data_IF_094128302133
#
_entry.id   IF_094128302133
#
_cell.length_a   1.000
_cell.length_b   1.000
_cell.length_c   1.000
_cell.angle_alpha   90.00
_cell.angle_beta   90.00
_cell.angle_gamma   90.00
#
_symmetry.space_group_name_H-M   'P 1'
#
loop_
_entity.id
_entity.type
_entity.pdbx_description
1 polymer ?
#
# COMPACT_ATOMS: atom_id res chain seq x y z
N UNK A 1 3.17 1.59 7.60
CA UNK A 1 2.74 2.31 7.11
C UNK A 1 2.30 3.21 7.06
N UNK A 2 2.12 4.10 6.70
CA UNK A 2 1.44 5.50 6.81
C UNK A 2 0.25 5.91 6.17
N UNK A 3 -0.75 6.37 6.72
CA UNK A 3 -1.83 6.62 5.84
C UNK A 3 -2.18 8.11 5.83
N UNK A 4 -2.77 8.61 4.51
CA UNK A 4 -3.11 9.78 4.76
C UNK A 4 -4.24 10.84 3.53
N UNK A 5 -4.77 11.72 3.93
CA UNK A 5 -6.02 11.87 2.76
C UNK A 5 -5.40 12.20 1.21
N UNK A 6 -6.05 12.15 0.23
CA UNK A 6 -6.02 12.80 -0.92
C UNK A 6 -5.51 13.85 -1.09
N UNK A 7 -6.43 14.82 -0.47
CA UNK A 7 -5.70 16.25 -0.68
C UNK A 7 -4.55 16.86 0.54
N UNK A 8 -4.45 15.78 1.34
CA UNK A 8 -2.89 16.01 2.48
C UNK A 8 -1.43 15.67 1.00
N UNK A 9 -1.79 14.07 1.07
CA UNK A 9 -0.83 14.14 0.01
C UNK A 9 -0.63 14.69 -1.34
N UNK A 10 -1.83 15.13 -2.21
CA UNK A 10 -1.79 16.39 -2.82
C UNK A 10 -1.07 17.56 -2.72
N UNK A 11 -0.70 17.81 -1.55
CA UNK A 11 -0.50 19.58 -0.67
C UNK A 11 1.62 18.73 -0.66
N UNK A 12 1.84 18.01 -0.76
CA UNK A 12 3.12 17.39 -0.31
C UNK A 12 3.47 16.08 -1.56
N UNK A 13 3.15 15.92 -2.39
CA UNK A 13 2.98 15.13 -3.27
C UNK A 13 4.49 14.45 -3.20
N UNK A 14 5.20 15.29 -4.12
CA UNK A 14 7.25 15.37 -4.26
C UNK A 14 7.32 14.78 -2.62
N UNK A 15 7.38 15.39 -1.27
CA UNK A 15 7.72 14.76 -0.21
C UNK A 15 7.17 13.37 0.25
N UNK A 16 6.27 13.25 -0.17
CA UNK A 16 5.09 11.74 -0.15
C UNK A 16 6.00 10.74 -0.79
N UNK A 17 6.21 11.36 -2.25
CA UNK A 17 6.85 9.78 -3.14
C UNK A 17 8.34 9.97 -2.63
N UNK A 18 9.35 11.11 -2.25
CA UNK A 18 10.61 10.78 -1.53
C UNK A 18 10.70 9.93 -0.39
N UNK A 19 9.86 10.30 0.57
CA UNK A 19 9.85 9.27 1.27
C UNK A 19 9.50 7.69 1.26
N UNK A 20 8.40 7.45 0.27
CA UNK A 20 8.46 5.94 0.05
C UNK A 20 9.36 5.65 -0.20
N UNK A 21 9.95 6.36 -1.21
CA UNK A 21 11.37 5.76 -1.78
C UNK A 21 12.94 5.72 -1.20
N UNK A 22 13.69 6.59 -0.51
CA UNK A 22 14.57 6.88 0.38
C UNK A 22 14.15 6.42 2.04
N UNK A 23 13.12 6.47 2.83
CA UNK A 23 12.82 5.73 3.91
C UNK A 23 11.82 4.99 3.84
N UNK A 24 11.44 4.05 2.82
CA UNK A 24 10.56 2.86 2.41
C UNK A 24 9.24 3.13 3.45
N UNK A 25 8.78 3.91 3.20
CA UNK A 25 7.41 3.94 3.94
C UNK A 25 6.43 3.87 2.92
N UNK A 26 5.43 2.77 3.04
CA UNK A 26 4.50 2.33 2.38
C UNK A 26 3.63 3.40 2.73
N UNK A 27 2.90 4.09 1.72
CA UNK A 27 1.46 5.25 1.86
C UNK A 27 -0.13 4.71 1.47
N UNK A 28 -0.48 5.07 2.43
CA UNK A 28 -2.03 4.81 2.00
C UNK A 28 -2.41 6.00 1.93
N UNK A 29 -3.45 6.29 0.57
CA UNK A 29 -3.92 7.18 -0.39
C UNK A 29 -5.32 6.81 0.09
N UNK A 30 -6.17 7.82 1.08
CA UNK A 30 -7.35 7.35 0.92
C UNK A 30 -8.56 8.93 0.39
N UNK A 31 -9.35 8.36 0.01
CA UNK A 31 -10.43 9.33 -0.98
C UNK A 31 -11.67 9.45 -0.88
N UNK A 32 -12.07 10.30 -0.09
CA UNK A 32 -14.08 10.19 0.03
C UNK A 32 -14.77 9.33 -1.32
N UNK A 33 -14.82 7.97 -0.91
CA UNK A 33 -15.94 7.68 -2.20
C UNK A 33 -15.17 7.11 -2.91
N UNK A 34 -13.86 6.85 -3.22
CA UNK A 34 -13.32 5.89 -3.85
C UNK A 34 -12.12 4.66 -2.77
N UNK A 35 -12.13 4.06 -3.81
CA UNK A 35 -11.16 3.01 -3.31
C UNK A 35 -10.19 3.57 -2.72
N UNK A 36 -9.06 2.95 -1.64
CA UNK A 36 -7.94 3.75 -1.18
C UNK A 36 -6.66 2.73 -1.79
N UNK A 37 -5.44 3.64 -2.29
CA UNK A 37 -4.30 3.11 -3.39
C UNK A 37 -3.39 3.10 -2.43
N UNK A 38 -2.53 2.73 -2.38
CA UNK A 38 -1.44 2.51 -1.80
C UNK A 38 -0.30 3.12 -2.51
N UNK A 39 0.64 3.57 -2.24
CA UNK A 39 2.13 3.86 -3.15
C UNK A 39 3.24 3.34 -2.31
N UNK A 40 3.66 2.46 -3.16
CA UNK A 40 5.16 1.65 -2.80
C UNK A 40 5.93 2.27 -4.04
N UNK A 41 7.49 1.97 -3.58
CA UNK A 41 8.16 2.17 -4.42
C UNK A 41 8.30 0.76 -5.57
N UNK A 42 8.90 1.14 -6.76
CA UNK A 42 9.14 0.24 -7.37
C UNK A 42 9.76 -1.29 -7.45
N UNK A 43 11.04 -0.92 -6.49
CA UNK A 43 11.35 -2.02 -5.84
C UNK A 43 10.85 -3.16 -4.95
N UNK A 44 10.28 -1.94 -3.89
CA UNK A 44 9.38 -3.04 -3.26
C UNK A 44 8.17 -3.54 -3.31
N UNK A 45 7.76 -3.42 -4.36
CA UNK A 45 6.14 -3.69 -4.68
C UNK A 45 7.15 -5.16 -5.92
N UNK A 46 8.25 -5.36 -6.79
CA UNK A 46 8.96 -6.06 -7.26
C UNK A 46 8.88 -7.44 -6.37
N UNK A 47 9.47 -6.37 -4.66
CA UNK A 47 10.43 -7.71 -3.95
C UNK A 47 8.76 -8.46 -2.92
N UNK A 48 7.74 -7.37 -2.92
CA UNK A 48 6.48 -8.60 -2.37
C UNK A 48 6.12 -9.17 -3.65
N UNK A 49 5.76 -8.89 -4.72
CA UNK A 49 5.56 -10.31 -5.57
C UNK A 49 6.40 -11.69 -5.55
N UNK A 50 7.92 -10.75 -6.03
CA UNK A 50 8.23 -12.18 -6.12
C UNK A 50 8.86 -13.18 -4.73
N UNK A 51 8.58 -12.21 -3.72
CA UNK A 51 8.52 -12.90 -2.01
C UNK A 51 7.11 -13.90 -2.15
N UNK A 52 5.67 -13.39 -2.55
CA UNK A 52 4.70 -14.20 -2.42
C UNK A 52 4.98 -15.22 -3.32
N UNK A 53 5.45 -14.34 -4.92
CA UNK A 53 5.72 -15.93 -5.65
C UNK A 53 7.07 -17.55 -5.00
N UNK A 54 7.62 -16.60 -4.38
CA UNK A 54 9.00 -17.73 -3.68
C UNK A 54 8.78 -18.36 -2.82
N UNK A 55 7.76 -17.82 -1.66
CA UNK A 55 7.35 -18.83 -0.71
C UNK A 55 6.79 -20.16 -0.59
N UNK A 56 6.65 -20.03 -2.03
CA UNK A 56 5.70 -21.48 -2.48
C UNK A 56 5.16 -22.03 -2.20
N UNK A 57 4.51 -22.05 -0.51
CA UNK A 57 3.50 -22.44 -0.23
C UNK A 57 1.93 -21.48 -0.77
N UNK A 58 0.87 -22.11 -1.26
CA UNK A 58 -0.05 -21.06 -1.95
C UNK A 58 -0.89 -20.30 -0.57
N UNK A 59 -0.26 -21.37 0.78
CA UNK A 59 -1.01 -20.77 1.99
C UNK A 59 -0.64 -19.29 2.70
N UNK A 60 0.88 -19.41 2.52
CA UNK A 60 1.47 -18.24 3.08
C UNK A 60 1.31 -16.88 2.18
N UNK A 61 1.59 -17.33 0.62
CA UNK A 61 1.17 -16.15 -0.47
C UNK A 61 -0.17 -15.78 0.00
N UNK A 62 -1.50 -16.78 0.12
CA UNK A 62 -2.19 -15.99 1.00
C UNK A 62 -2.43 -15.00 1.44
N UNK A 63 -2.39 -15.70 2.74
CA UNK A 63 -2.19 -14.92 4.36
C UNK A 63 -1.88 -13.52 3.73
N UNK A 64 -0.53 -12.98 2.80
CA UNK A 64 0.05 -11.82 3.10
C UNK A 64 -1.24 -11.16 1.80
N UNK A 65 -1.47 -11.72 0.97
CA UNK A 65 -2.34 -11.10 0.25
C UNK A 65 -3.89 -10.70 0.90
N UNK A 66 -4.09 -12.05 1.86
CA UNK A 66 -5.26 -11.39 2.53
C UNK A 66 -5.11 -10.46 3.31
N UNK A 67 -4.31 -10.27 3.65
CA UNK A 67 -4.31 -9.05 4.81
C UNK A 67 -4.37 -7.55 4.21
N UNK A 68 -3.50 -7.86 2.76
CA UNK A 68 -3.80 -6.58 2.27
C UNK A 68 -5.37 -6.38 1.81
N UNK A 69 -5.91 -7.15 1.50
CA UNK A 69 -7.43 -7.18 1.15
C UNK A 69 -8.69 -6.60 1.78
N UNK A 70 -7.84 -7.22 3.45
CA UNK A 70 -8.37 -6.91 4.68
C UNK A 70 -8.35 -5.87 4.80
N UNK A 71 -7.34 -4.95 4.66
CA UNK A 71 -6.89 -3.47 5.07
C UNK A 71 -7.33 -2.51 3.71
N UNK A 72 -7.50 -2.77 2.97
CA UNK A 72 -8.79 -2.15 1.50
C UNK A 72 -9.64 -1.97 2.43
N UNK A 73 -10.66 -3.23 2.20
CA UNK A 73 -11.71 -3.70 3.00
C UNK A 73 -12.20 -2.30 4.02
N UNK A 74 -11.38 -2.34 5.13
CA UNK A 74 -11.67 -1.79 6.66
C UNK A 74 -11.64 -0.15 5.57
N UNK A 75 -10.99 0.50 5.17
CA UNK A 75 -10.50 1.46 4.59
C UNK A 75 -11.69 1.85 3.37
N UNK A 76 -12.16 0.94 2.69
CA UNK A 76 -13.63 1.10 1.92
C UNK A 76 -15.06 1.12 3.04
N UNK A 77 -15.00 0.40 4.23
CA UNK A 77 -16.21 0.65 5.05
C UNK A 77 -16.05 1.63 5.64
N UNK A 78 -15.12 2.41 5.91
CA UNK A 78 -14.82 3.82 6.60
C UNK A 78 -15.26 5.22 5.82
N UNK A 79 -14.83 5.23 4.46
CA UNK A 79 -15.37 6.01 3.64
C UNK A 79 -16.85 5.81 3.06
#
# INVERSE_FOLDING_TARGET
>A
MKAMSYTESRANFAKVLDAVVNDRVETIITRSGHEPVVIVSLTEYESLRETAHLLGTPATARRLLDSVERLEERDQAKA
#
